data_IF_959901962366
#
_entry.id   IF_959901962366
#
_cell.length_a   1.000
_cell.length_b   1.000
_cell.length_c   1.000
_cell.angle_alpha   90.00
_cell.angle_beta   90.00
_cell.angle_gamma   90.00
#
_symmetry.space_group_name_H-M   'P 1'
#
loop_
_entity.id
_entity.type
_entity.pdbx_description
1 polymer ?
#
# COMPACT_ATOMS: atom_id res chain seq x y z
N UNK A 1 -2.23 3.81 -11.16
CA UNK A 1 -2.73 3.96 -9.69
C UNK A 1 -1.46 4.60 -9.24
N UNK A 2 -2.18 5.47 -8.08
CA UNK A 2 -1.50 6.78 -7.19
C UNK A 2 -1.65 6.36 -5.72
N UNK A 3 -0.68 6.74 -5.25
CA UNK A 3 -1.03 7.02 -3.90
C UNK A 3 -1.17 8.48 -3.18
N UNK A 4 -2.11 9.17 -2.75
CA UNK A 4 -2.22 10.21 -2.14
C UNK A 4 -1.99 10.87 -0.74
N UNK A 5 -2.35 11.76 -0.29
CA UNK A 5 -1.73 12.04 0.89
C UNK A 5 -3.69 12.18 0.79
N UNK A 6 -3.93 13.06 2.31
CA UNK A 6 -4.99 13.23 2.90
C UNK A 6 -5.15 14.04 2.70
N UNK A 7 -4.62 15.13 1.73
CA UNK A 7 -5.00 16.31 1.35
C UNK A 7 -5.22 15.94 -0.38
N UNK A 8 -5.50 14.79 -1.13
CA UNK A 8 -5.59 15.03 -2.53
C UNK A 8 -4.07 15.41 -2.96
N UNK A 9 -3.05 15.42 -2.97
CA UNK A 9 -2.19 15.57 -3.25
C UNK A 9 -1.21 14.18 -3.41
N UNK A 10 -0.71 14.05 -5.16
CA UNK A 10 0.20 12.63 -5.38
C UNK A 10 1.51 12.05 -4.75
N UNK A 11 2.00 11.54 -4.29
CA UNK A 11 2.90 11.18 -3.46
C UNK A 11 3.41 10.60 -4.28
N UNK A 12 3.04 9.34 -4.98
CA UNK A 12 3.49 8.64 -6.41
C UNK A 12 2.49 7.47 -7.02
N UNK A 13 2.96 8.01 -8.01
CA UNK A 13 1.98 7.51 -9.26
C UNK A 13 3.12 6.10 -9.93
N UNK A 14 1.86 5.21 -10.87
CA UNK A 14 2.78 3.61 -11.09
C UNK A 14 1.44 3.88 -12.49
N UNK A 15 2.29 3.57 -13.58
CA UNK A 15 1.77 3.42 -14.71
C UNK A 15 0.84 1.70 -14.58
N UNK A 16 -0.24 1.88 -15.08
CA UNK A 16 -0.67 0.59 -15.41
C UNK A 16 -1.04 0.08 -16.41
N UNK A 17 0.27 -0.79 -16.85
CA UNK A 17 -0.01 -1.50 -18.33
C UNK A 17 -0.46 -2.63 -18.23
N UNK A 18 -0.99 -2.97 -17.59
CA UNK A 18 -1.97 -4.66 -17.74
C UNK A 18 -3.02 -5.11 -16.91
N UNK A 19 -4.04 -5.16 -17.26
CA UNK A 19 -5.41 -4.92 -16.53
C UNK A 19 -5.27 -6.45 -15.38
N UNK A 20 -4.34 -6.93 -15.18
CA UNK A 20 -4.39 -8.09 -13.83
C UNK A 20 -3.76 -8.39 -13.05
N UNK A 21 -2.61 -6.73 -13.18
CA UNK A 21 -1.66 -6.73 -11.87
C UNK A 21 -2.35 -5.87 -10.86
N UNK A 22 -4.07 -5.71 -10.36
CA UNK A 22 -4.21 -4.75 -9.49
C UNK A 22 -3.73 -4.35 -7.99
N UNK A 23 -3.79 -5.53 -7.73
CA UNK A 23 -3.27 -5.42 -6.12
C UNK A 23 -1.87 -5.55 -6.24
N UNK A 24 -1.00 -5.77 -6.95
CA UNK A 24 0.51 -6.29 -7.04
C UNK A 24 1.12 -4.03 -7.15
N UNK A 25 0.52 -3.56 -8.20
CA UNK A 25 0.58 -1.85 -8.11
C UNK A 25 0.39 -1.21 -6.19
N UNK A 26 -0.69 -1.67 -6.07
CA UNK A 26 -1.17 -1.37 -4.73
C UNK A 26 -0.02 -1.56 -3.44
N UNK A 27 0.37 -3.00 -3.22
CA UNK A 27 1.39 -3.35 -2.56
C UNK A 27 2.89 -2.43 -3.21
N UNK A 28 3.09 -2.63 -4.04
CA UNK A 28 4.59 -1.85 -4.07
C UNK A 28 4.30 0.06 -3.91
N UNK A 29 3.37 0.67 -3.93
CA UNK A 29 3.28 1.60 -3.78
C UNK A 29 3.10 1.77 -2.05
N UNK A 30 2.10 0.79 -1.18
CA UNK A 30 2.45 1.01 -0.19
C UNK A 30 3.94 0.75 0.91
N UNK A 31 5.28 -0.21 -0.14
CA UNK A 31 6.25 -0.63 0.32
C UNK A 31 6.86 0.47 -0.13
N UNK A 32 6.91 1.44 -0.76
CA UNK A 32 7.14 2.74 -1.01
C UNK A 32 7.33 3.64 -0.21
N UNK A 33 6.00 3.87 0.41
CA UNK A 33 5.75 4.63 1.11
C UNK A 33 6.33 4.33 2.35
N UNK A 34 6.04 3.49 3.13
CA UNK A 34 7.11 2.49 4.22
C UNK A 34 8.62 3.09 3.76
N UNK A 35 9.21 2.33 3.02
CA UNK A 35 10.92 2.70 2.45
C UNK A 35 10.94 4.41 2.99
N UNK A 36 10.37 5.55 2.96
CA UNK A 36 10.46 6.55 3.52
C UNK A 36 10.01 7.39 4.47
N UNK A 37 9.49 6.39 5.13
CA UNK A 37 8.28 6.45 6.73
C UNK A 37 9.53 6.18 7.33
N UNK A 38 9.61 6.85 8.99
CA UNK A 38 10.01 6.39 9.84
C UNK A 38 9.46 5.52 10.68
N UNK A 39 10.13 3.94 10.88
CA UNK A 39 9.73 2.82 11.35
C UNK A 39 8.42 2.97 12.32
N UNK A 40 8.45 3.93 13.05
CA UNK A 40 7.47 4.11 14.31
C UNK A 40 6.18 4.63 14.02
N UNK A 41 6.10 4.85 12.51
CA UNK A 41 4.94 5.86 12.10
C UNK A 41 3.92 4.93 11.91
N UNK A 42 3.04 5.19 12.41
CA UNK A 42 2.03 4.33 12.13
C UNK A 42 0.79 5.29 10.98
N UNK A 43 0.47 4.89 9.89
CA UNK A 43 -0.59 5.52 8.76
C UNK A 43 -1.86 4.71 8.26
N UNK A 44 -2.92 5.67 8.36
CA UNK A 44 -4.01 5.52 7.33
C UNK A 44 -4.33 5.32 6.30
N UNK A 45 -4.27 3.89 5.92
CA UNK A 45 -4.42 3.62 4.64
C UNK A 45 -6.00 3.62 3.97
N UNK A 46 -6.49 4.93 3.50
CA UNK A 46 -7.58 4.70 2.67
C UNK A 46 -7.88 3.63 1.35
N UNK A 47 -7.98 3.15 1.48
CA UNK A 47 -7.98 2.02 -0.36
C UNK A 47 -9.58 1.09 -0.15
N UNK A 48 -10.05 1.18 -1.22
CA UNK A 48 -11.38 0.27 -1.84
C UNK A 48 -11.18 -1.10 -1.76
N UNK A 49 -9.68 -1.53 -1.35
CA UNK A 49 -9.25 -3.26 -1.85
C UNK A 49 -8.49 -3.18 -0.79
N UNK A 50 -8.12 -2.65 0.71
CA UNK A 50 -7.35 -2.82 1.71
C UNK A 50 -7.51 -3.88 2.43
N UNK A 51 -8.94 -4.58 2.79
CA UNK A 51 -9.21 -6.09 3.43
C UNK A 51 -8.65 -6.87 2.23
N UNK A 52 -9.01 -6.92 1.38
CA UNK A 52 -8.32 -7.78 0.37
C UNK A 52 -6.67 -7.78 0.38
N UNK A 53 -6.33 -6.69 0.14
CA UNK A 53 -5.28 -6.50 0.66
C UNK A 53 -4.31 -7.03 1.62
N UNK A 54 -5.01 -6.94 2.54
CA UNK A 54 -4.63 -7.19 3.90
C UNK A 54 -4.62 -8.74 4.22
N UNK A 55 -5.68 -9.40 3.44
CA UNK A 55 -5.94 -10.84 3.60
C UNK A 55 -4.85 -11.51 2.89
N UNK A 56 -5.01 -10.94 1.43
CA UNK A 56 -3.79 -11.88 0.52
C UNK A 56 -2.36 -11.71 1.18
N UNK A 57 -2.07 -10.57 1.82
CA UNK A 57 -0.51 -10.07 2.58
C UNK A 57 -0.63 -11.25 3.24
N UNK A 58 -1.05 -11.52 4.32
CA UNK A 58 -1.43 -12.18 5.73
C UNK A 58 -0.77 -13.55 5.06
N UNK A 59 -1.81 -14.40 3.89
CA UNK A 59 -2.12 -15.36 3.43
C UNK A 59 -0.76 -15.67 2.89
N UNK A 60 0.29 -15.09 1.64
CA UNK A 60 0.75 -14.86 1.04
C UNK A 60 2.13 -14.15 0.97
N UNK A 61 2.30 -13.88 2.53
CA UNK A 61 3.66 -12.73 3.01
C UNK A 61 4.16 -12.06 1.98
N UNK A 62 3.18 -10.79 0.82
CA UNK A 62 3.11 -10.22 0.16
C UNK A 62 3.75 -8.63 0.79
N UNK A 63 3.29 -8.58 2.22
CA UNK A 63 3.78 -7.72 2.89
C UNK A 63 4.46 -7.48 3.94
N UNK A 64 5.77 -7.16 4.70
CA UNK A 64 5.86 -7.52 6.17
C UNK A 64 4.85 -7.15 6.85
N UNK A 65 5.15 -8.05 7.76
CA UNK A 65 4.21 -7.92 9.07
C UNK A 65 4.18 -6.72 10.08
N UNK A 66 5.30 -5.81 10.16
CA UNK A 66 5.55 -4.84 10.65
C UNK A 66 4.97 -3.36 9.78
N UNK A 67 5.12 -3.75 8.80
CA UNK A 67 4.38 -3.23 7.64
C UNK A 67 2.44 -3.25 8.08
N UNK A 68 2.28 -4.20 8.33
CA UNK A 68 0.55 -4.74 8.39
C UNK A 68 -0.15 -4.07 9.55
N UNK A 69 0.83 -4.55 10.60
CA UNK A 69 0.60 -4.23 11.83
C UNK A 69 0.07 -2.01 12.44
N UNK A 70 1.11 -1.06 11.19
CA UNK A 70 1.09 -0.03 11.07
C UNK A 70 0.18 0.58 10.30
N UNK A 71 -0.45 -0.60 9.35
CA UNK A 71 -1.49 0.30 8.77
C UNK A 71 -2.85 -0.31 9.12
N UNK A 72 -3.68 1.39 9.64
CA UNK A 72 -4.68 1.74 10.06
C UNK A 72 -6.21 1.55 9.20
#
# INVERSE_FOLDING_TARGET
>A
MGLLCHNDRVLWLVNMTSPGERQHYALVLIQCLFDHLPPEMTVWLLCDIGCQLEHSSRKWGLLDNSILDKIQ
#
